data_IF_557986135812
#
_entry.id   IF_557986135812
#
_cell.length_a   1.000
_cell.length_b   1.000
_cell.length_c   1.000
_cell.angle_alpha   90.00
_cell.angle_beta   90.00
_cell.angle_gamma   90.00
#
_symmetry.space_group_name_H-M   'P 1'
#
loop_
_entity.id
_entity.type
_entity.pdbx_description
1 polymer ?
#
# COMPACT_ATOMS: atom_id res chain seq x y z
N UNK A 1 8.41 10.92 14.14
CA UNK A 1 9.65 11.32 12.68
C UNK A 1 9.76 10.35 11.97
N UNK A 2 8.53 10.48 11.19
CA UNK A 2 9.41 9.03 10.11
C UNK A 2 10.74 9.34 9.41
N UNK A 3 11.07 8.36 9.07
CA UNK A 3 12.13 8.53 8.02
C UNK A 3 11.24 7.89 6.81
N UNK A 4 11.69 8.29 5.51
CA UNK A 4 11.36 7.69 4.21
C UNK A 4 12.60 7.88 3.26
N UNK A 5 12.32 6.71 2.25
CA UNK A 5 13.43 6.37 1.39
C UNK A 5 12.60 7.02 -0.12
N UNK A 6 13.14 7.99 -1.02
CA UNK A 6 12.58 8.62 -2.03
C UNK A 6 12.80 7.52 -3.38
N UNK A 7 12.54 6.63 -4.01
CA UNK A 7 13.43 6.06 -5.24
C UNK A 7 12.33 5.93 -6.66
N UNK A 8 12.99 6.77 -7.18
CA UNK A 8 13.25 6.53 -8.94
C UNK A 8 12.65 5.17 -9.26
N UNK A 9 11.59 4.71 -9.21
CA UNK A 9 10.98 3.45 -10.27
C UNK A 9 10.31 3.40 -11.17
N UNK A 10 9.81 2.52 -12.24
CA UNK A 10 8.13 2.41 -12.63
C UNK A 10 7.83 1.58 -11.44
N UNK A 11 6.94 1.83 -10.75
CA UNK A 11 6.15 0.96 -9.91
C UNK A 11 4.49 1.75 -9.72
N UNK A 12 3.90 0.21 -9.80
CA UNK A 12 2.23 0.30 -9.64
C UNK A 12 2.13 1.39 -8.47
N UNK A 13 2.80 1.50 -7.47
CA UNK A 13 2.74 2.24 -5.95
C UNK A 13 2.98 3.40 -5.61
N UNK A 14 2.77 4.35 -5.50
CA UNK A 14 3.44 5.92 -5.40
C UNK A 14 3.93 5.90 -4.16
N UNK A 15 3.55 5.35 -2.96
CA UNK A 15 4.24 4.96 -1.50
C UNK A 15 3.73 3.59 -0.93
N UNK A 16 4.67 3.14 -0.37
CA UNK A 16 4.86 1.73 0.57
C UNK A 16 4.98 2.25 1.70
N UNK A 17 3.98 2.26 2.67
CA UNK A 17 3.60 2.32 4.27
C UNK A 17 4.05 1.12 4.82
N UNK A 18 5.12 0.93 5.90
CA UNK A 18 5.12 -0.62 6.82
C UNK A 18 4.15 -0.03 7.91
N UNK A 19 3.97 -0.88 8.37
CA UNK A 19 3.23 -0.92 10.05
C UNK A 19 3.57 -0.03 10.96
N UNK A 20 5.04 0.56 11.48
CA UNK A 20 5.23 1.14 12.35
C UNK A 20 5.46 2.25 11.96
N UNK A 21 4.87 2.71 10.78
CA UNK A 21 4.79 4.06 9.95
C UNK A 21 3.10 4.38 10.40
N UNK A 22 2.24 3.67 9.79
CA UNK A 22 0.65 3.20 9.86
C UNK A 22 0.57 3.36 11.48
N UNK A 23 1.34 2.74 12.36
CA UNK A 23 0.83 2.75 13.65
C UNK A 23 1.38 4.54 14.05
N UNK A 24 2.41 5.23 13.79
CA UNK A 24 2.19 6.22 13.94
C UNK A 24 1.58 7.45 13.87
N UNK A 25 1.16 7.23 12.64
CA UNK A 25 -0.39 7.95 12.06
C UNK A 25 -1.70 7.28 12.73
N UNK A 26 -1.21 6.55 13.14
CA UNK A 26 -2.80 5.89 13.71
C UNK A 26 -3.68 5.61 12.87
N UNK A 27 -3.55 5.32 11.77
CA UNK A 27 -3.82 5.25 10.05
C UNK A 27 -5.05 3.76 10.72
N UNK A 28 -6.03 3.90 9.83
CA UNK A 28 -6.77 2.70 9.89
C UNK A 28 -7.20 2.49 8.41
N UNK A 29 -6.93 1.38 7.86
CA UNK A 29 -6.63 0.74 6.28
C UNK A 29 -7.90 0.13 6.28
N UNK A 30 -9.01 0.11 5.08
CA UNK A 30 -10.14 -0.72 4.75
C UNK A 30 -9.34 -1.04 3.70
N UNK A 31 -9.17 -2.13 3.48
CA UNK A 31 -9.10 -3.39 2.21
C UNK A 31 -10.39 -3.07 1.20
N UNK A 32 -11.28 -3.41 1.51
CA UNK A 32 -12.70 -3.11 1.04
C UNK A 32 -12.96 -1.97 0.55
N UNK A 33 -12.76 -1.06 0.92
CA UNK A 33 -13.14 0.06 0.34
C UNK A 33 -11.64 1.12 -0.21
N UNK A 34 -10.27 0.26 0.13
CA UNK A 34 -9.15 0.57 -0.66
C UNK A 34 -9.04 2.39 0.04
N UNK A 35 -9.24 1.88 1.20
CA UNK A 35 -8.98 3.26 1.63
C UNK A 35 -8.20 3.30 2.93
N UNK A 36 -7.16 4.88 3.36
CA UNK A 36 -6.46 4.77 4.32
C UNK A 36 -7.11 6.65 4.79
N UNK A 37 -7.69 6.63 6.43
CA UNK A 37 -7.73 7.30 7.01
C UNK A 37 -6.77 7.50 8.23
N UNK A 38 -6.20 8.59 8.32
CA UNK A 38 -5.78 9.05 9.46
C UNK A 38 -5.82 10.36 10.31
N UNK A 39 -5.81 10.69 11.34
CA UNK A 39 -6.06 11.76 11.85
C UNK A 39 -5.35 12.94 11.65
N UNK A 40 -5.35 14.15 11.39
CA UNK A 40 -4.82 15.40 11.17
C UNK A 40 -5.08 16.60 12.01
N UNK A 41 -4.00 17.74 11.68
CA UNK A 41 -4.84 18.39 13.02
C UNK A 41 -6.19 19.80 13.01
N UNK A 42 -6.96 19.29 11.57
CA UNK A 42 -8.24 19.66 11.54
C UNK A 42 -8.98 18.98 11.45
N UNK A 43 -9.00 17.71 10.99
CA UNK A 43 -9.81 16.05 11.11
C UNK A 43 -9.22 15.02 10.16
N UNK A 44 -9.50 14.70 9.34
CA UNK A 44 -8.83 13.35 9.16
C UNK A 44 -8.94 12.69 7.95
N UNK A 45 -7.60 12.75 7.76
CA UNK A 45 -7.56 13.01 6.02
C UNK A 45 -7.65 11.74 5.83
N UNK A 46 -7.72 11.57 4.12
CA UNK A 46 -8.32 10.08 3.62
C UNK A 46 -6.97 9.76 2.60
N UNK A 47 -6.65 9.14 2.12
CA UNK A 47 -6.00 8.12 0.90
C UNK A 47 -6.47 7.43 0.47
N UNK A 48 -6.86 7.65 -0.87
CA UNK A 48 -8.22 6.53 -1.66
C UNK A 48 -7.16 5.70 -2.73
N UNK A 49 -7.08 4.23 -2.82
CA UNK A 49 -6.57 3.40 -3.84
C UNK A 49 -7.07 3.71 -4.98
N UNK A 50 -6.37 3.77 -6.61
CA UNK A 50 -6.64 3.90 -7.32
C UNK A 50 -7.44 2.69 -7.89
N UNK A 51 -8.71 1.87 -8.26
CA UNK A 51 -8.94 0.74 -8.57
C UNK A 51 -8.19 0.58 -10.01
N UNK A 52 -7.80 1.06 -10.91
CA UNK A 52 -6.92 0.92 -11.75
C UNK A 52 -5.71 -0.27 -12.18
N UNK A 53 -5.70 -0.27 -10.78
CA UNK A 53 -4.65 -2.16 -10.60
C UNK A 53 -4.95 -3.18 -11.25
N UNK A 54 -5.50 -3.36 -12.22
CA UNK A 54 -5.66 -4.55 -12.77
C UNK A 54 -4.99 -6.01 -12.06
N UNK A 55 -5.29 -6.68 -11.33
CA UNK A 55 -4.90 -7.97 -10.75
C UNK A 55 -3.98 -8.61 -12.00
N UNK A 56 -3.20 -8.16 -12.18
CA UNK A 56 -2.73 -9.31 -13.49
C UNK A 56 -1.45 -10.24 -12.67
N UNK A 57 -2.56 -11.24 -12.04
CA UNK A 57 -2.35 -12.71 -11.91
C UNK A 57 -1.18 -12.69 -11.05
N UNK A 58 -1.38 -13.59 -10.48
CA UNK A 58 -0.66 -14.57 -9.67
C UNK A 58 -0.27 -15.76 -10.76
N UNK A 59 0.82 -15.76 -11.53
CA UNK A 59 1.19 -16.44 -12.06
C UNK A 59 1.69 -17.27 -11.33
N UNK A 60 1.12 -18.42 -11.05
CA UNK A 60 1.81 -19.70 -10.77
C UNK A 60 2.86 -20.24 -11.03
N UNK A 61 3.99 -19.97 -10.56
CA UNK A 61 4.70 -20.84 -11.08
C UNK A 61 4.96 -22.44 -10.83
N UNK A 62 4.00 -23.50 -12.02
CA UNK A 62 3.61 -24.76 -11.57
C UNK A 62 5.33 -25.60 -11.83
N UNK A 63 5.57 -26.22 -10.69
CA UNK A 63 6.79 -26.58 -10.40
C UNK A 63 6.71 -28.22 -11.40
N UNK A 64 8.10 -27.34 -12.16
CA UNK A 64 8.49 -28.03 -13.26
C UNK A 64 9.79 -28.94 -11.77
N UNK A 65 9.24 -30.11 -11.45
CA UNK A 65 9.89 -31.16 -10.77
C UNK A 65 10.03 -32.09 -11.57
N UNK A 66 11.14 -31.78 -12.60
CA UNK A 66 12.19 -33.09 -13.10
C UNK A 66 12.14 -33.96 -11.86
N UNK A 67 11.29 -35.58 -11.92
CA UNK A 67 11.92 -36.46 -12.28
C UNK A 67 10.87 -37.52 -12.09
#
# INVERSE_FOLDING_TARGET
>A
MVKFLVVKAPSAYNIILERPSLNLFRAIASTFHMKLKFPTSVGVGEAVGDELMESTQCEGKEGDDRH
#
